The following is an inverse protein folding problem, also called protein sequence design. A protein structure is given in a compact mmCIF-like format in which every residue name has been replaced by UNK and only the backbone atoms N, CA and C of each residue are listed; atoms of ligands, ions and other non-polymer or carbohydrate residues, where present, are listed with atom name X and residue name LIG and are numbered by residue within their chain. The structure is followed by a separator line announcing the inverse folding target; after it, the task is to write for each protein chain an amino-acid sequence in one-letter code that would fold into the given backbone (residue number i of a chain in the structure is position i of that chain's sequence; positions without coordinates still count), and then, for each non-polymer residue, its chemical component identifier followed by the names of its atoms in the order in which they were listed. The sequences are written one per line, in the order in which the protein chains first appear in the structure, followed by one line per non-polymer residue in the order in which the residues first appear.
data_IF_753266606392
#
_entry.id   IF_753266606392
#
_cell.length_a   1.000
_cell.length_b   1.000
_cell.length_c   1.000
_cell.angle_alpha   90.00
_cell.angle_beta   90.00
_cell.angle_gamma   90.00
#
_symmetry.space_group_name_H-M   'P 1'
#
loop_
_entity.id
_entity.type
_entity.pdbx_description
1 polymer ?
#
# COMPACT_ATOMS: atom_id res chain seq x y z
N UNK A 1 -1.19 -24.05 -76.76
CA UNK A 1 -1.66 -22.67 -75.90
C UNK A 1 -1.73 -22.81 -74.38
N UNK A 2 -0.92 -22.95 -73.52
CA UNK A 2 -1.29 -23.84 -72.21
C UNK A 2 -0.27 -23.05 -71.29
N UNK A 3 -0.94 -21.56 -70.62
CA UNK A 3 -0.43 -20.62 -69.65
C UNK A 3 -0.87 -20.57 -68.45
N UNK A 4 -0.22 -20.18 -67.75
CA UNK A 4 -0.39 -19.99 -66.29
C UNK A 4 -1.58 -20.10 -65.48
N UNK A 5 -1.05 -20.81 -64.56
CA UNK A 5 -1.99 -20.52 -62.55
C UNK A 5 -0.82 -21.57 -61.99
N UNK A 6 -0.05 -20.87 -61.41
CA UNK A 6 0.87 -21.39 -60.45
C UNK A 6 1.49 -20.22 -59.92
N UNK A 7 0.90 -19.17 -59.15
CA UNK A 7 1.49 -18.32 -58.20
C UNK A 7 0.43 -17.78 -57.70
N UNK A 8 0.09 -18.50 -56.32
CA UNK A 8 -1.00 -17.65 -55.31
C UNK A 8 -0.37 -18.38 -53.90
N UNK A 9 -0.38 -19.40 -53.81
CA UNK A 9 -0.06 -20.15 -52.62
C UNK A 9 0.85 -20.26 -52.26
N UNK A 10 1.96 -19.36 -52.07
CA UNK A 10 3.17 -19.03 -50.86
C UNK A 10 3.01 -17.92 -50.50
N UNK A 11 2.34 -16.89 -50.66
CA UNK A 11 2.36 -15.66 -50.09
C UNK A 11 1.31 -15.47 -48.68
N UNK A 12 0.24 -16.83 -49.00
CA UNK A 12 -0.84 -16.66 -48.30
C UNK A 12 -0.41 -17.73 -46.35
N UNK A 13 0.85 -18.40 -47.02
CA UNK A 13 1.67 -19.03 -46.39
C UNK A 13 2.38 -17.99 -44.92
N UNK A 14 3.30 -17.53 -45.46
CA UNK A 14 4.53 -16.51 -44.90
C UNK A 14 3.45 -15.72 -44.12
N UNK A 15 2.19 -15.32 -44.44
CA UNK A 15 1.43 -14.19 -43.05
C UNK A 15 0.66 -14.98 -41.86
N UNK A 16 0.29 -15.74 -42.62
CA UNK A 16 -0.49 -17.10 -40.78
C UNK A 16 0.49 -16.73 -40.04
N UNK A 17 2.50 -17.74 -40.48
CA UNK A 17 3.43 -17.32 -39.34
C UNK A 17 3.53 -16.45 -38.29
N UNK A 18 2.70 -15.82 -38.81
CA UNK A 18 3.17 -14.06 -38.02
C UNK A 18 2.10 -13.90 -37.27
N UNK A 19 0.68 -14.53 -37.50
CA UNK A 19 -0.56 -14.15 -36.75
C UNK A 19 -0.40 -14.76 -35.40
N UNK A 20 0.34 -16.14 -35.82
CA UNK A 20 0.49 -16.84 -33.99
C UNK A 20 1.04 -16.67 -33.33
N UNK A 21 2.08 -15.79 -32.80
CA UNK A 21 2.86 -15.93 -31.93
C UNK A 21 2.47 -14.48 -31.51
N UNK A 22 1.84 -13.32 -32.27
CA UNK A 22 1.44 -11.98 -31.47
C UNK A 22 0.01 -12.62 -31.02
N UNK A 23 -1.51 -13.42 -31.28
CA UNK A 23 -2.08 -13.89 -30.67
C UNK A 23 -1.65 -14.37 -29.46
N UNK A 24 -0.56 -15.49 -29.06
CA UNK A 24 -0.28 -15.93 -27.95
C UNK A 24 0.90 -15.28 -27.08
N UNK A 25 1.14 -13.90 -27.71
CA UNK A 25 1.57 -12.65 -26.76
C UNK A 25 0.55 -12.01 -26.52
N UNK A 26 -0.43 -11.40 -26.43
CA UNK A 26 -1.69 -11.39 -26.56
C UNK A 26 -2.62 -12.02 -25.89
N UNK A 27 -2.53 -13.44 -25.50
CA UNK A 27 -2.95 -14.33 -24.62
C UNK A 27 -2.35 -14.04 -23.71
N UNK A 28 -1.12 -14.33 -23.52
CA UNK A 28 0.12 -13.98 -22.63
C UNK A 28 -0.15 -13.00 -21.85
N UNK A 29 -0.20 -11.86 -22.35
CA UNK A 29 -0.45 -10.54 -21.98
C UNK A 29 -1.60 -10.01 -21.20
N UNK A 30 -3.03 -11.16 -21.69
CA UNK A 30 -4.19 -11.05 -20.85
C UNK A 30 -4.29 -12.20 -19.55
N UNK A 31 -3.65 -12.98 -19.67
CA UNK A 31 -3.59 -14.16 -18.73
C UNK A 31 -2.79 -13.14 -17.63
N UNK A 32 -2.07 -12.52 -17.74
CA UNK A 32 -1.19 -11.88 -16.63
C UNK A 32 -2.12 -10.98 -15.90
N UNK A 33 -3.01 -9.86 -16.52
CA UNK A 33 -3.96 -9.23 -15.91
C UNK A 33 -5.09 -10.25 -15.33
N UNK A 34 -5.22 -11.44 -15.68
CA UNK A 34 -6.72 -11.99 -15.48
C UNK A 34 -6.60 -12.73 -14.04
N UNK A 35 -5.65 -12.80 -13.25
CA UNK A 35 -5.15 -13.57 -11.51
C UNK A 35 -5.45 -12.20 -10.79
N UNK A 36 -5.31 -10.83 -10.63
CA UNK A 36 -5.45 -10.24 -9.51
C UNK A 36 -6.26 -10.37 -8.44
N UNK A 37 -5.84 -10.55 -7.63
CA UNK A 37 -6.26 -10.57 -6.00
C UNK A 37 -6.68 -9.71 -5.47
N UNK A 38 -7.48 -8.81 -5.84
CA UNK A 38 -8.35 -7.71 -4.79
C UNK A 38 -8.99 -8.20 -3.94
N UNK A 39 -8.87 -7.29 -2.66
CA UNK A 39 -9.56 -7.53 -1.20
C UNK A 39 -9.88 -6.08 -0.95
N UNK A 40 -11.49 -6.24 -1.57
CA UNK A 40 -12.74 -5.44 -1.28
C UNK A 40 -12.61 -5.42 0.66
N UNK A 41 -12.79 -4.69 1.56
CA UNK A 41 -12.72 -4.33 2.24
C UNK A 41 -14.52 -3.17 2.64
N UNK A 42 -15.42 -3.25 2.78
CA UNK A 42 -16.83 -2.39 3.00
C UNK A 42 -16.65 -2.28 4.43
N UNK A 43 -16.70 -0.82 5.01
CA UNK A 43 -16.48 -0.46 6.68
C UNK A 43 -18.06 -0.46 6.66
N UNK A 44 -18.29 -1.58 7.50
CA UNK A 44 -19.16 -1.65 8.10
C UNK A 44 -19.81 -0.12 8.74
N UNK A 45 -21.58 0.18 8.54
CA UNK A 45 -22.12 1.58 8.21
C UNK A 45 -21.99 1.78 10.07
N UNK A 46 -21.19 2.64 10.74
CA UNK A 46 -20.92 3.01 11.54
C UNK A 46 -19.57 3.07 12.28
N UNK A 47 -18.74 2.02 11.61
CA UNK A 47 -17.31 1.81 12.34
C UNK A 47 -16.68 3.00 11.94
N UNK A 48 -16.28 3.66 12.36
CA UNK A 48 -15.62 4.84 12.06
C UNK A 48 -13.83 4.86 11.84
N UNK A 49 -12.77 3.48 11.74
CA UNK A 49 -12.16 3.08 11.63
C UNK A 49 -11.54 1.92 10.99
N UNK A 50 -10.86 2.18 10.37
CA UNK A 50 -10.02 1.11 9.39
C UNK A 50 -9.06 0.58 10.03
N UNK A 51 -9.56 -1.20 9.84
CA UNK A 51 -8.20 -1.61 10.66
C UNK A 51 -7.90 -2.83 9.36
N UNK A 52 -6.91 -2.61 9.35
CA UNK A 52 -6.38 -3.61 7.80
C UNK A 52 -6.05 -4.85 8.26
N UNK A 53 -6.40 -6.12 7.43
CA UNK A 53 -6.19 -7.55 8.20
C UNK A 53 -4.69 -7.72 7.65
N UNK A 54 -4.02 -8.79 8.94
CA UNK A 54 -2.97 -9.37 9.16
C UNK A 54 -2.60 -9.94 7.96
N UNK A 55 -3.76 -11.04 7.52
CA UNK A 55 -3.40 -11.61 6.58
C UNK A 55 -3.27 -10.75 5.06
N UNK A 56 -3.55 -9.58 4.84
CA UNK A 56 -3.29 -8.46 4.01
C UNK A 56 -1.91 -8.88 2.73
N UNK A 57 -0.57 -8.44 3.48
CA UNK A 57 0.17 -8.77 3.43
C UNK A 57 0.89 -10.50 2.85
N UNK A 58 0.33 -11.12 3.91
CA UNK A 58 0.51 -12.48 3.54
C UNK A 58 0.04 -13.38 2.79
N UNK A 59 -1.77 -12.85 2.01
CA UNK A 59 -2.50 -13.31 1.35
C UNK A 59 -2.25 -12.98 -0.31
N UNK A 60 -1.04 -12.42 -0.38
CA UNK A 60 -0.48 -12.28 -1.92
C UNK A 60 -1.97 -11.38 -2.49
N UNK A 61 -2.32 -10.48 -1.88
CA UNK A 61 -3.32 -9.40 -2.52
C UNK A 61 -2.75 -8.29 -3.77
N UNK A 62 -3.07 -8.45 -4.43
CA UNK A 62 -1.75 -7.35 -5.65
C UNK A 62 -2.52 -6.11 -4.80
N UNK A 63 -4.10 -5.70 -4.49
CA UNK A 63 -4.71 -4.33 -4.21
C UNK A 63 -5.32 -4.59 -2.74
N UNK A 64 -5.64 -3.68 -2.10
CA UNK A 64 -6.56 -3.60 -1.15
C UNK A 64 -6.71 -2.19 -1.52
N UNK A 65 -8.62 -2.53 -1.31
CA UNK A 65 -9.38 -1.42 -1.33
C UNK A 65 -10.40 -1.27 -0.26
N UNK A 66 -10.36 0.19 0.43
CA UNK A 66 -11.35 0.39 1.21
C UNK A 66 -11.97 1.34 0.87
N UNK A 67 -13.28 1.98 1.61
CA UNK A 67 -13.93 2.78 1.30
C UNK A 67 -14.26 4.06 2.27
N UNK A 68 -13.16 4.36 2.37
CA UNK A 68 -13.25 5.77 3.77
C UNK A 68 -14.24 6.45 3.68
N UNK A 69 -15.41 5.82 4.27
CA UNK A 69 -16.54 6.35 5.13
C UNK A 69 -16.14 7.47 5.68
N UNK A 70 -15.94 8.51 5.39
CA UNK A 70 -15.91 10.37 6.15
C UNK A 70 -17.01 10.49 6.86
N UNK A 71 -16.85 9.89 8.25
CA UNK A 71 -18.08 10.17 9.12
C UNK A 71 -17.74 11.73 9.82
N UNK A 72 -18.77 12.51 10.12
CA UNK A 72 -19.03 14.00 10.49
C UNK A 72 -17.77 13.75 11.50
N UNK A 73 -16.32 14.18 11.07
CA UNK A 73 -15.67 14.87 11.68
C UNK A 73 -15.46 15.03 13.35
N UNK A 74 -15.61 14.41 14.45
CA UNK A 74 -15.17 14.11 15.45
C UNK A 74 -14.59 12.51 15.82
N UNK A 75 -13.39 12.04 14.76
CA UNK A 75 -12.87 11.18 16.03
C UNK A 75 -11.19 11.17 15.59
N UNK A 76 -10.62 11.69 16.24
CA UNK A 76 -8.96 11.79 16.82
C UNK A 76 -9.07 10.39 17.66
N UNK A 77 -8.28 9.42 16.58
CA UNK A 77 -7.46 8.74 17.74
C UNK A 77 -5.94 8.39 17.20
N UNK A 78 -5.24 9.08 16.52
CA UNK A 78 -4.27 8.47 15.85
C UNK A 78 -2.92 9.47 15.44
N UNK A 79 -2.01 9.26 15.02
CA UNK A 79 -0.65 9.79 14.30
C UNK A 79 -1.09 9.85 12.89
N UNK A 80 -0.13 10.25 11.97
CA UNK A 80 0.04 9.96 10.65
C UNK A 80 1.82 10.69 10.98
N UNK A 81 2.58 9.83 10.91
CA UNK A 81 3.94 10.31 10.77
C UNK A 81 4.10 10.63 9.71
N UNK A 82 4.88 11.22 8.90
CA UNK A 82 4.91 11.41 7.30
C UNK A 82 6.73 11.94 7.53
N UNK A 83 7.37 11.62 5.93
CA UNK A 83 8.65 12.51 5.53
C UNK A 83 8.63 12.22 4.08
N UNK A 84 9.18 13.11 3.25
CA UNK A 84 9.27 13.12 2.24
C UNK A 84 9.94 12.04 0.61
N UNK A 85 9.35 11.03 0.16
CA UNK A 85 9.51 10.49 -0.53
C UNK A 85 10.28 10.81 -2.33
N UNK A 86 11.35 11.34 -2.17
CA UNK A 86 11.90 11.71 -3.49
C UNK A 86 11.63 10.86 -4.95
N UNK A 87 12.28 9.83 -4.41
CA UNK A 87 12.24 8.46 -5.39
C UNK A 87 10.78 8.10 -5.99
N UNK A 88 10.01 8.51 -5.20
CA UNK A 88 8.30 8.12 -5.83
C UNK A 88 7.28 9.27 -6.08
N UNK A 89 8.68 10.45 -6.04
CA UNK A 89 7.38 11.97 -5.88
C UNK A 89 6.02 12.16 -5.27
N UNK A 90 6.54 11.66 -3.79
CA UNK A 90 5.43 12.01 -2.99
C UNK A 90 6.19 11.78 -1.45
N UNK A 91 5.56 11.23 -0.42
CA UNK A 91 5.78 10.63 0.96
C UNK A 91 5.74 9.42 1.16
N UNK A 92 6.69 9.11 2.35
CA UNK A 92 6.21 7.62 3.31
C UNK A 92 5.40 8.54 4.67
N UNK A 93 4.46 7.31 5.15
CA UNK A 93 3.92 7.74 6.15
C UNK A 93 3.68 6.63 6.87
N UNK A 94 4.14 6.56 8.48
CA UNK A 94 3.74 5.69 9.17
C UNK A 94 2.37 6.34 10.09
N UNK A 95 1.29 5.50 9.65
CA UNK A 95 0.05 5.28 11.05
C UNK A 95 0.27 4.67 12.37
N UNK A 96 -0.31 5.49 13.22
CA UNK A 96 -0.54 5.01 14.54
C UNK A 96 -1.76 5.08 15.31
N UNK A 97 -2.25 4.10 14.82
CA UNK A 97 -3.70 3.78 15.33
C UNK A 97 -4.14 3.05 16.67
N UNK A 98 -4.74 2.83 17.60
CA UNK A 98 -4.86 2.43 18.50
C UNK A 98 -5.00 1.06 18.43
N UNK A 99 -5.00 0.46 17.53
CA UNK A 99 -5.05 -1.32 17.05
C UNK A 99 -3.87 -1.56 16.08
N UNK A 100 -3.29 -0.66 15.23
CA UNK A 100 -2.24 -0.89 14.31
C UNK A 100 -1.27 0.16 14.31
N UNK A 101 -0.38 -0.14 13.90
CA UNK A 101 0.51 0.57 13.04
C UNK A 101 0.77 -0.31 11.64
N UNK A 102 0.88 0.92 11.23
CA UNK A 102 1.17 0.43 8.99
C UNK A 102 2.05 1.94 8.64
N UNK A 103 2.39 1.14 7.45
CA UNK A 103 3.66 2.26 6.92
C UNK A 103 3.02 1.68 5.52
N UNK A 104 3.08 2.97 5.09
CA UNK A 104 2.44 3.21 3.56
C UNK A 104 3.00 4.59 2.95
N UNK A 105 3.03 4.25 1.61
CA UNK A 105 3.48 5.51 0.81
C UNK A 105 1.95 6.47 -0.07
N UNK A 106 2.52 7.69 -0.20
CA UNK A 106 1.80 8.60 -0.80
C UNK A 106 2.54 9.38 -2.02
N UNK A 107 1.60 9.03 -3.12
CA UNK A 107 2.07 9.82 -3.92
C UNK A 107 1.14 11.18 -4.59
N UNK A 108 1.82 11.73 -4.71
CA UNK A 108 1.33 13.22 -5.62
C UNK A 108 1.09 13.13 -6.76
N UNK A 109 1.47 12.09 -7.62
CA UNK A 109 1.34 11.83 -8.99
C UNK A 109 -0.12 10.23 -9.44
N UNK A 110 -0.29 9.87 -10.24
CA UNK A 110 -1.68 8.91 -10.73
C UNK A 110 -0.74 7.64 -10.28
N UNK A 111 0.17 7.78 -9.70
CA UNK A 111 0.88 6.33 -9.18
C UNK A 111 0.40 5.64 -8.01
N UNK A 112 0.06 4.52 -7.68
CA UNK A 112 -0.70 4.22 -6.33
C UNK A 112 0.00 4.32 -5.24
N UNK A 113 -0.75 4.61 -4.32
CA UNK A 113 -0.49 4.59 -2.95
C UNK A 113 -0.02 2.49 -2.50
N UNK A 114 0.86 2.03 -1.55
CA UNK A 114 1.37 0.99 -1.38
C UNK A 114 1.59 1.06 -0.39
N UNK A 115 0.89 0.09 0.86
CA UNK A 115 0.94 -0.55 1.83
C UNK A 115 2.22 -1.73 1.80
N UNK A 116 3.22 -1.50 2.80
CA UNK A 116 4.36 -1.89 2.85
C UNK A 116 4.61 -3.05 4.10
N UNK A 117 4.27 -2.47 5.09
CA UNK A 117 4.50 -3.18 6.26
C UNK A 117 3.18 -2.81 7.75
N UNK A 118 2.82 -3.36 8.41
CA UNK A 118 2.26 -3.84 9.51
C UNK A 118 2.11 -4.41 10.66
N UNK A 119 1.77 -3.96 11.85
CA UNK A 119 2.15 -4.90 12.83
C UNK A 119 0.39 -4.31 13.93
N UNK A 120 -0.38 -4.99 14.48
CA UNK A 120 -0.82 -5.07 15.71
C UNK A 120 -0.04 -4.25 17.13
N UNK A 121 -0.78 -3.53 17.19
CA UNK A 121 -0.30 -3.33 18.96
C UNK A 121 -1.38 -2.85 19.89
N UNK A 122 -1.47 -3.39 21.02
CA UNK A 122 -2.51 -3.38 21.99
C UNK A 122 -2.86 -1.95 22.56
N UNK A 123 -4.01 -1.45 23.27
CA UNK A 123 -3.98 -0.25 23.63
C UNK A 123 -3.52 0.15 24.63
N UNK A 124 -2.50 -0.56 25.64
CA UNK A 124 -1.58 0.22 26.49
C UNK A 124 -0.30 0.63 25.45
N UNK A 125 0.37 -0.43 24.44
CA UNK A 125 1.54 0.18 23.91
C UNK A 125 0.80 1.11 23.09
N UNK A 126 -0.30 1.39 22.23
CA UNK A 126 -0.96 2.73 22.14
C UNK A 126 -1.06 3.95 22.73
N UNK A 127 -0.88 3.74 24.16
CA UNK A 127 -0.69 4.59 24.69
C UNK A 127 0.59 5.43 24.78
N UNK A 128 1.82 3.95 25.51
CA UNK A 128 2.54 4.90 25.61
C UNK A 128 3.41 5.27 24.26
N UNK A 129 3.38 4.68 23.21
CA UNK A 129 4.02 5.24 21.76
C UNK A 129 3.19 7.04 21.49
N UNK A 130 1.79 7.03 21.65
CA UNK A 130 1.61 8.38 22.01
C UNK A 130 2.02 8.96 22.90
N UNK A 131 2.25 9.03 23.80
CA UNK A 131 3.21 9.36 25.31
C UNK A 131 4.22 9.86 24.97
N UNK A 132 5.01 8.86 24.23
CA UNK A 132 6.61 9.13 23.39
C UNK A 132 6.33 10.12 22.25
N UNK A 133 5.28 10.18 21.54
CA UNK A 133 5.85 11.08 20.08
C UNK A 133 5.31 12.13 21.07
N UNK A 134 4.58 12.44 22.24
CA UNK A 134 4.20 13.63 22.43
C UNK A 134 5.88 14.58 23.48
N UNK A 135 6.58 13.68 23.97
CA UNK A 135 7.33 14.11 24.54
C UNK A 135 8.75 14.50 23.35
N UNK A 136 8.63 13.73 22.26
CA UNK A 136 9.35 13.79 20.99
C UNK A 136 9.26 15.29 19.98
N UNK A 137 8.61 16.46 21.08
CA UNK A 137 8.50 17.47 19.92
C UNK A 137 9.64 17.94 19.29
N UNK A 138 11.17 17.41 19.69
CA UNK A 138 12.59 17.62 19.10
C UNK A 138 11.94 17.10 17.33
N UNK A 139 12.10 15.92 17.54
CA UNK A 139 12.30 14.73 16.73
C UNK A 139 11.05 14.99 15.13
N UNK A 140 9.40 15.30 16.37
CA UNK A 140 8.38 15.65 15.15
C UNK A 140 8.17 17.33 14.73
N UNK A 141 7.65 17.50 14.09
CA UNK A 141 7.31 18.87 13.14
C UNK A 141 6.25 19.61 14.00
N UNK A 142 5.71 20.41 13.64
CA UNK A 142 4.41 20.85 14.30
C UNK A 142 2.86 20.05 13.72
N UNK A 143 2.17 19.90 14.83
CA UNK A 143 1.14 18.82 14.24
C UNK A 143 0.27 20.00 13.34
N UNK A 144 0.46 19.29 11.94
CA UNK A 144 -1.18 20.10 10.59
C UNK A 144 -2.31 19.32 11.09
N UNK A 145 -3.13 20.50 11.43
CA UNK A 145 -4.44 20.16 11.74
C UNK A 145 -4.73 20.12 10.00
N UNK A 146 -4.61 18.90 9.65
CA UNK A 146 -5.68 18.61 7.91
C UNK A 146 -7.31 18.18 8.93
N UNK A 147 -7.98 18.63 8.21
CA UNK A 147 -9.01 18.28 7.70
C UNK A 147 -9.29 16.34 8.21
N UNK A 148 -8.63 15.88 7.96
CA UNK A 148 -8.37 14.17 8.18
C UNK A 148 -8.49 13.57 9.43
N UNK A 149 -8.89 12.53 9.99
CA UNK A 149 -9.09 11.42 10.98
C UNK A 149 -7.91 11.38 11.78
N UNK A 150 -6.53 12.24 11.57
CA UNK A 150 -5.33 11.68 12.21
C UNK A 150 -4.46 13.24 12.76
N UNK A 151 -3.95 13.30 13.84
CA UNK A 151 -2.68 14.44 13.84
C UNK A 151 -1.40 13.65 12.75
N UNK A 152 -1.48 14.61 11.32
CA UNK A 152 -0.70 14.65 10.85
C UNK A 152 0.50 15.25 11.90
N UNK A 153 1.89 14.49 11.35
CA UNK A 153 3.34 15.25 11.69
C UNK A 153 4.27 14.67 10.63
N UNK A 154 5.28 15.92 10.76
CA UNK A 154 6.27 15.59 9.78
C UNK A 154 7.39 15.03 10.42
N UNK A 155 8.43 14.10 10.26
CA UNK A 155 9.78 13.58 10.55
C UNK A 155 10.55 14.13 10.33
N UNK A 156 11.96 15.02 11.09
CA UNK A 156 12.58 15.65 10.87
C UNK A 156 13.33 15.00 10.57
N UNK A 157 13.81 13.60 11.20
CA UNK A 157 15.42 12.79 10.76
C UNK A 157 14.95 12.02 9.83
N UNK A 158 14.09 11.83 8.51
CA UNK A 158 14.23 10.82 7.80
C UNK A 158 15.87 10.74 7.21
N UNK A 159 16.22 9.61 7.34
CA UNK A 159 17.22 8.94 5.69
C UNK A 159 16.61 9.51 4.61
N UNK A 160 17.25 10.18 4.01
CA UNK A 160 16.44 10.27 2.34
C UNK A 160 17.08 9.03 1.49
N UNK A 161 17.52 8.92 1.90
CA UNK A 161 18.12 7.71 0.66
C UNK A 161 17.40 6.25 0.84
N UNK A 162 17.02 6.08 2.00
CA UNK A 162 16.62 4.54 3.12
C UNK A 162 15.18 4.78 3.81
N UNK A 163 14.15 4.21 3.07
CA UNK A 163 12.67 4.45 3.79
C UNK A 163 12.76 3.25 5.13
N UNK A 164 13.67 2.14 4.78
CA UNK A 164 13.60 1.14 5.88
C UNK A 164 14.65 1.65 7.09
N UNK A 165 15.69 2.25 6.92
CA UNK A 165 16.33 2.58 7.92
C UNK A 165 15.39 3.70 8.86
N UNK A 166 14.81 4.82 8.02
CA UNK A 166 13.88 5.62 8.72
C UNK A 166 12.33 4.58 9.70
N UNK A 167 12.13 3.77 8.60
CA UNK A 167 10.96 3.09 9.72
C UNK A 167 11.62 2.81 10.61
N UNK A 168 12.64 1.98 11.29
CA UNK A 168 13.67 1.40 11.66
C UNK A 168 14.11 2.47 12.47
N UNK A 169 13.98 3.58 12.85
CA UNK A 169 14.56 4.31 13.55
C UNK A 169 12.97 4.86 13.89
N UNK A 170 12.15 5.19 13.29
CA UNK A 170 11.03 5.38 13.73
C UNK A 170 10.42 4.00 15.44
N UNK A 171 10.43 2.82 14.67
CA UNK A 171 10.31 1.87 15.59
C UNK A 171 10.73 1.81 16.67
N UNK A 172 12.37 1.79 16.62
CA UNK A 172 13.60 1.65 18.15
C UNK A 172 12.87 2.96 18.70
N UNK A 173 12.77 4.09 17.98
CA UNK A 173 12.19 5.43 18.92
C UNK A 173 10.81 4.81 19.61
N UNK A 174 9.74 4.31 19.39
CA UNK A 174 8.59 3.39 20.05
C UNK A 174 9.07 2.52 21.09
N UNK A 175 9.90 1.42 20.99
CA UNK A 175 10.36 0.36 21.59
C UNK A 175 11.05 1.46 22.86
N UNK A 176 11.54 2.46 22.80
CA UNK A 176 12.24 2.77 24.07
C UNK A 176 11.24 3.37 25.12
N UNK A 177 9.56 3.27 24.63
CA UNK A 177 8.68 3.56 25.46
C UNK A 177 8.09 2.39 25.86
N UNK A 178 8.18 1.27 25.70
CA UNK A 178 7.85 0.29 25.69
C UNK A 178 8.39 -1.21 26.37
N UNK A 179 7.76 -1.76 27.65
CA UNK A 179 8.43 -2.90 28.38
C UNK A 179 9.32 -4.01 27.41
N UNK A 180 10.24 -4.50 27.61
CA UNK A 180 11.35 -5.58 26.42
C UNK A 180 9.91 -6.03 26.03
N UNK A 181 9.61 -7.33 26.71
CA UNK A 181 8.37 -8.18 26.54
C UNK A 181 7.11 -7.41 25.32
N UNK A 182 7.15 -5.98 25.65
CA UNK A 182 6.17 -5.48 24.67
C UNK A 182 6.47 -5.03 23.40
N UNK A 183 7.90 -4.71 23.08
CA UNK A 183 8.42 -4.27 22.03
C UNK A 183 8.01 -4.83 20.58
N UNK A 184 7.60 -3.56 20.03
CA UNK A 184 7.55 -3.91 18.45
C UNK A 184 8.48 -4.80 17.93
N UNK A 185 8.12 -6.00 17.09
CA UNK A 185 9.02 -6.66 16.09
C UNK A 185 8.79 -6.38 14.98
N UNK A 186 10.34 -5.62 14.43
CA UNK A 186 10.61 -5.31 13.09
C UNK A 186 11.24 -6.06 12.41
N UNK A 187 10.77 -6.46 11.15
CA UNK A 187 11.93 -7.18 10.14
C UNK A 187 12.94 -6.94 10.21
N UNK A 188 14.07 -7.53 10.12
CA UNK A 188 15.74 -7.20 9.55
C UNK A 188 15.11 -6.89 7.77
N UNK A 189 16.77 -6.13 7.31
CA UNK A 189 16.50 -5.87 6.21
C UNK A 189 16.28 -6.96 4.97
N UNK A 190 16.51 -8.02 4.75
CA UNK A 190 16.33 -8.87 3.56
C UNK A 190 14.58 -9.45 4.20
N UNK A 191 14.07 -9.30 4.89
CA UNK A 191 12.73 -10.06 4.95
C UNK A 191 11.89 -8.86 4.95
N UNK A 192 12.30 -7.65 5.22
CA UNK A 192 11.85 -6.30 4.94
C UNK A 192 11.92 -6.03 3.16
N UNK A 193 12.70 -6.21 2.74
CA UNK A 193 12.78 -6.12 1.23
C UNK A 193 11.97 -7.33 0.42
N UNK A 194 11.97 -7.94 1.41
CA UNK A 194 11.29 -8.92 0.57
C UNK A 194 9.90 -9.34 0.50
N UNK A 195 9.21 -8.23 1.17
CA UNK A 195 8.28 -7.55 1.26
C UNK A 195 7.05 -7.38 -0.36
N UNK A 196 5.98 -8.00 -0.50
CA UNK A 196 5.61 -7.64 -1.38
C UNK A 196 4.16 -6.49 -1.44
N UNK A 197 4.95 -4.86 -1.36
CA UNK A 197 3.57 -4.02 -1.08
C UNK A 197 2.58 -4.02 -1.99
N UNK A 198 1.47 -3.75 -1.32
CA UNK A 198 0.34 -4.08 -1.45
C UNK A 198 -0.24 -2.72 -1.88
N UNK A 199 -1.47 -2.63 -3.02
CA UNK A 199 -1.35 -1.64 -3.44
C UNK A 199 -2.87 -0.39 -2.54
N UNK A 200 -3.02 0.00 -2.61
CA UNK A 200 -3.74 0.74 -1.45
C UNK A 200 -4.97 1.66 -2.59
N UNK A 201 -6.34 1.02 -2.30
CA UNK A 201 -7.62 2.02 -2.98
C UNK A 201 -8.38 2.77 -2.22
N UNK A 202 -8.24 3.82 -1.97
CA UNK A 202 -9.09 4.64 -1.34
C UNK A 202 -10.60 5.28 -1.41
N UNK A 203 -10.82 5.57 -2.84
CA UNK A 203 -11.76 6.18 -3.80
C UNK A 203 -12.19 4.38 -4.29
N UNK A 204 -14.07 3.78 -4.30
CA UNK A 204 -14.35 3.39 -4.94
C UNK A 204 -14.55 3.54 -6.72
N UNK A 205 -14.25 5.01 -6.81
CA UNK A 205 -13.96 5.18 -8.50
C UNK A 205 -13.12 4.43 -8.86
N UNK A 206 -12.00 4.08 -8.37
CA UNK A 206 -10.46 3.94 -8.57
C UNK A 206 -10.65 1.92 -8.86
N UNK A 207 -11.94 1.54 -8.38
CA UNK A 207 -12.22 0.58 -8.55
C UNK A 207 -12.93 0.17 -9.94
N UNK A 208 -13.78 0.98 -10.30
CA UNK A 208 -14.78 0.47 -11.45
C UNK A 208 -13.67 0.52 -12.47
N UNK A 209 -12.36 0.98 -12.78
CA UNK A 209 -11.79 0.59 -13.99
C UNK A 209 -11.26 -0.74 -14.05
N UNK A 210 -11.25 -1.84 -12.85
CA UNK A 210 -10.64 -2.81 -12.55
C UNK A 210 -11.54 -3.68 -12.54
N UNK A 211 -11.82 -4.58 -13.76
CA UNK A 211 -12.69 -5.38 -14.14
C UNK A 211 -13.49 -6.81 -13.45
N UNK A 212 -12.25 -7.07 -12.27
CA UNK A 212 -12.74 -8.07 -11.59
C UNK A 212 -12.85 -7.90 -9.83
N UNK A 213 -14.04 -7.54 -9.12
CA UNK A 213 -13.74 -7.29 -7.47
C UNK A 213 -14.18 -8.50 -7.02
N UNK A 214 -13.40 -9.18 -6.37
CA UNK A 214 -13.78 -10.36 -5.22
C UNK A 214 -13.94 -9.59 -3.58
N UNK A 215 -15.69 -9.91 -3.76
CA UNK A 215 -15.52 -9.40 -2.02
C UNK A 215 -15.26 -10.73 -1.19
N UNK A 216 -15.05 -10.64 -0.26
CA UNK A 216 -14.93 -11.76 1.05
C UNK A 216 -15.71 -11.23 1.52
N UNK A 217 -16.41 -12.34 2.45
CA UNK A 217 -17.71 -12.20 3.11
C UNK A 217 -16.83 -11.68 5.10
#
# INVERSE_FOLDING_TARGET
MNGSTRFSYVYVMKNILLVIPAILCWQFVRGQHLNKKIIVYKIEKGCHRLVIPDSTLSCGADALAFSLEIGNGKFHSGYDIYWPAPLIDGRYSLAVTEKQLYFRSHHDNPNPDCLFWLTNISPAEYRLICKKIKASKGIFGKPFNSIELATGLSYKHPDPGDEYVTLKSLINLFNEALPADEQIAFPDREAYDSIKAVRIIINTDELYDSEEVSTLP
#
